data_IF_325662814735
#
_entry.id   IF_325662814735
#
_cell.length_a   1.000
_cell.length_b   1.000
_cell.length_c   1.000
_cell.angle_alpha   90.00
_cell.angle_beta   90.00
_cell.angle_gamma   90.00
#
_symmetry.space_group_name_H-M   'P 1'
#
loop_
_entity.id
_entity.type
_entity.pdbx_description
1 polymer ?
#
# COMPACT_ATOMS: atom_id res chain seq x y z
N UNK A 1 4.03 -22.87 -6.97
CA UNK A 1 2.55 -23.94 -7.60
C UNK A 1 2.82 -22.82 -8.85
N UNK A 2 2.47 -23.95 -10.03
CA UNK A 2 2.02 -23.26 -11.20
C UNK A 2 1.17 -22.07 -11.20
N UNK A 3 1.19 -21.36 -11.82
CA UNK A 3 0.40 -20.14 -11.96
C UNK A 3 -0.98 -21.23 -12.12
N UNK A 4 -2.37 -20.42 -11.61
CA UNK A 4 -3.54 -21.00 -11.26
C UNK A 4 -4.15 -20.66 -13.17
N UNK A 5 -5.08 -21.11 -13.66
CA UNK A 5 -5.79 -20.86 -14.42
C UNK A 5 -6.82 -20.02 -14.36
N UNK A 6 -7.48 -18.91 -14.95
CA UNK A 6 -9.02 -18.67 -14.95
C UNK A 6 -10.22 -19.71 -14.57
N UNK A 7 -10.04 -20.96 -15.21
CA UNK A 7 -10.99 -21.71 -15.19
C UNK A 7 -10.80 -22.56 -13.63
N UNK A 8 -9.41 -22.66 -13.09
CA UNK A 8 -9.00 -23.03 -11.94
C UNK A 8 -10.04 -22.42 -10.75
N UNK A 9 -9.81 -20.51 -10.80
CA UNK A 9 -10.12 -20.01 -10.26
C UNK A 9 -11.65 -19.61 -9.95
N UNK A 10 -12.01 -19.98 -11.14
CA UNK A 10 -13.57 -19.64 -11.05
C UNK A 10 -14.41 -20.95 -10.73
N UNK A 11 -13.51 -22.22 -10.76
CA UNK A 11 -14.04 -23.76 -9.53
C UNK A 11 -13.67 -22.89 -8.44
N UNK A 12 -12.83 -22.67 -7.69
CA UNK A 12 -12.90 -22.52 -6.34
C UNK A 12 -13.68 -21.00 -5.94
N UNK A 13 -13.94 -20.51 -6.57
CA UNK A 13 -14.97 -19.43 -6.36
C UNK A 13 -16.55 -20.07 -6.26
N UNK A 14 -16.90 -20.58 -7.47
CA UNK A 14 -18.12 -21.71 -7.44
C UNK A 14 -18.05 -22.39 -6.06
N UNK A 15 -17.42 -23.14 -5.64
CA UNK A 15 -17.04 -23.89 -4.32
C UNK A 15 -17.51 -23.31 -2.91
N UNK A 16 -16.67 -21.75 -3.14
CA UNK A 16 -16.91 -21.06 -1.58
C UNK A 16 -17.22 -19.81 -1.45
N UNK A 17 -17.86 -19.24 -3.30
CA UNK A 17 -18.87 -18.27 -2.95
C UNK A 17 -20.13 -18.23 -3.48
N UNK A 18 -20.84 -17.41 -3.05
CA UNK A 18 -22.61 -17.26 -3.71
C UNK A 18 -23.03 -17.52 -5.02
N UNK A 19 -23.82 -18.21 -5.19
CA UNK A 19 -24.63 -17.97 -6.52
C UNK A 19 -25.17 -16.48 -7.08
N UNK A 20 -25.13 -15.45 -6.53
CA UNK A 20 -25.35 -14.36 -6.68
C UNK A 20 -23.71 -13.56 -7.16
N UNK A 21 -22.66 -13.98 -6.46
CA UNK A 21 -21.89 -13.33 -6.51
C UNK A 21 -21.25 -14.19 -7.93
N UNK A 22 -21.65 -15.31 -8.29
CA UNK A 22 -20.66 -15.97 -9.67
C UNK A 22 -21.75 -15.59 -10.88
N UNK A 23 -23.07 -14.91 -10.64
CA UNK A 23 -24.27 -14.05 -11.46
C UNK A 23 -23.75 -12.42 -11.24
N UNK A 24 -22.46 -12.00 -10.78
CA UNK A 24 -22.00 -10.62 -10.74
C UNK A 24 -21.63 -10.12 -11.80
N UNK A 25 -21.55 -8.55 -12.03
CA UNK A 25 -21.48 -8.27 -13.46
C UNK A 25 -19.32 -8.61 -13.58
N UNK A 26 -19.13 -8.59 -12.46
CA UNK A 26 -17.82 -8.53 -12.20
C UNK A 26 -17.06 -9.85 -12.32
N UNK A 27 -17.73 -10.98 -12.39
CA UNK A 27 -17.12 -12.29 -11.66
C UNK A 27 -16.00 -12.57 -12.48
N UNK A 28 -15.99 -13.04 -13.91
CA UNK A 28 -14.93 -12.76 -14.59
C UNK A 28 -13.49 -12.53 -14.21
N UNK A 29 -14.14 -11.20 -14.15
CA UNK A 29 -12.85 -10.01 -13.84
C UNK A 29 -12.30 -10.43 -12.98
N UNK A 30 -12.95 -10.71 -11.95
CA UNK A 30 -12.20 -11.36 -10.69
C UNK A 30 -11.74 -12.87 -10.80
N UNK A 31 -12.11 -13.98 -11.77
CA UNK A 31 -11.18 -15.07 -12.09
C UNK A 31 -9.87 -14.53 -12.78
N UNK A 32 -10.00 -13.64 -13.70
CA UNK A 32 -9.07 -13.11 -14.73
C UNK A 32 -8.06 -12.60 -13.56
N UNK A 33 -8.18 -11.51 -12.12
CA UNK A 33 -7.61 -11.30 -11.62
C UNK A 33 -7.09 -11.97 -10.64
N UNK A 34 -7.52 -13.45 -10.44
CA UNK A 34 -6.91 -14.68 -9.67
C UNK A 34 -6.05 -15.12 -10.30
N UNK A 35 -6.38 -15.20 -11.11
CA UNK A 35 -5.11 -15.85 -12.22
C UNK A 35 -3.71 -15.30 -12.52
N UNK A 36 -4.66 -13.91 -12.72
CA UNK A 36 -3.19 -13.06 -13.31
C UNK A 36 -2.56 -12.60 -12.23
N UNK A 37 -2.75 -12.36 -10.61
CA UNK A 37 -2.07 -12.59 -9.37
C UNK A 37 -1.42 -13.38 -8.90
N UNK A 38 -1.77 -15.12 -9.59
CA UNK A 38 -1.39 -16.10 -8.71
C UNK A 38 0.23 -16.34 -9.12
N UNK A 39 0.71 -15.69 -10.57
CA UNK A 39 2.34 -16.04 -10.61
C UNK A 39 2.93 -14.59 -11.18
N UNK A 40 4.22 -14.20 -10.71
CA UNK A 40 5.27 -13.23 -10.83
C UNK A 40 4.66 -13.14 -12.24
N UNK A 41 5.41 -14.04 -13.26
CA UNK A 41 5.29 -13.93 -14.67
C UNK A 41 4.47 -12.84 -15.69
N UNK A 42 3.18 -13.57 -14.61
CA UNK A 42 1.81 -12.48 -15.19
C UNK A 42 1.92 -10.97 -15.14
N UNK A 43 2.78 -10.57 -13.77
CA UNK A 43 2.42 -9.68 -13.82
C UNK A 43 3.83 -8.92 -14.15
N UNK A 44 4.44 -9.43 -14.57
CA UNK A 44 6.15 -8.58 -15.42
C UNK A 44 5.84 -7.50 -16.02
N UNK A 45 4.76 -7.55 -16.76
CA UNK A 45 4.67 -6.33 -18.25
C UNK A 45 3.80 -5.70 -17.84
N UNK A 46 3.25 -5.31 -16.38
CA UNK A 46 2.53 -4.17 -16.06
C UNK A 46 3.76 -3.57 -14.78
N UNK A 47 4.50 -4.51 -13.81
CA UNK A 47 5.36 -4.34 -13.60
C UNK A 47 6.47 -3.30 -14.05
N UNK A 48 7.13 -3.36 -15.35
CA UNK A 48 7.82 -2.78 -16.38
C UNK A 48 7.24 -1.40 -16.40
N UNK A 49 5.79 -1.63 -16.73
CA UNK A 49 5.39 -0.40 -17.19
C UNK A 49 5.15 0.60 -15.76
N UNK A 50 4.82 0.06 -14.79
CA UNK A 50 4.77 1.17 -13.65
C UNK A 50 5.99 1.62 -13.30
N UNK A 51 8.17 0.25 -13.49
CA UNK A 51 9.02 1.24 -13.45
C UNK A 51 9.13 2.54 -14.21
N UNK A 52 8.43 2.14 -15.52
CA UNK A 52 8.77 3.22 -16.49
C UNK A 52 7.98 4.62 -16.32
N UNK A 53 6.73 4.58 -15.32
CA UNK A 53 6.03 5.38 -15.39
C UNK A 53 6.90 6.13 -14.28
N UNK A 54 7.99 5.94 -13.38
CA UNK A 54 8.45 6.19 -12.59
C UNK A 54 9.54 7.03 -12.85
N UNK A 55 10.07 6.48 -14.11
CA UNK A 55 11.70 6.31 -15.02
C UNK A 55 11.03 8.39 -15.43
N UNK A 56 10.16 7.77 -15.49
CA UNK A 56 9.27 8.94 -16.72
C UNK A 56 8.96 10.67 -15.97
N UNK A 57 8.63 10.40 -14.69
CA UNK A 57 8.42 11.24 -13.65
C UNK A 57 9.48 11.59 -13.13
N UNK A 58 10.58 10.81 -13.10
CA UNK A 58 11.48 10.98 -12.03
C UNK A 58 12.39 12.15 -13.38
N UNK A 59 12.22 11.69 -14.32
CA UNK A 59 13.43 12.73 -15.27
C UNK A 59 12.74 13.60 -15.61
N UNK A 60 11.35 13.77 -15.34
CA UNK A 60 11.04 14.79 -15.93
C UNK A 60 11.14 16.00 -14.57
N UNK A 61 11.11 15.52 -13.24
CA UNK A 61 11.62 16.36 -12.07
C UNK A 61 13.20 16.56 -12.16
N UNK A 62 14.05 15.86 -12.94
CA UNK A 62 15.21 15.96 -12.62
C UNK A 62 15.40 17.12 -13.63
N UNK A 63 15.16 17.36 -15.04
CA UNK A 63 14.90 17.90 -16.00
C UNK A 63 14.76 19.61 -15.17
N UNK A 64 13.76 19.56 -14.69
CA UNK A 64 13.30 20.95 -13.88
C UNK A 64 14.18 21.24 -13.28
N UNK A 65 14.48 20.46 -12.30
CA UNK A 65 15.57 20.65 -11.20
C UNK A 65 16.69 21.52 -11.78
N UNK A 66 17.24 20.45 -12.98
CA UNK A 66 18.52 20.97 -13.47
C UNK A 66 18.31 22.65 -13.98
N UNK A 67 17.22 23.04 -14.95
CA UNK A 67 16.85 23.88 -15.62
C UNK A 67 16.77 25.51 -14.34
N UNK A 68 16.12 24.99 -13.27
CA UNK A 68 16.11 25.81 -12.11
C UNK A 68 17.69 26.31 -11.43
N UNK A 69 17.97 25.28 -11.77
CA UNK A 69 19.88 25.86 -11.08
C UNK A 69 20.88 26.29 -12.45
N UNK A 70 20.19 25.75 -13.34
CA UNK A 70 21.12 26.56 -14.57
C UNK A 70 20.53 27.70 -14.29
N UNK A 71 19.21 28.16 -14.22
CA UNK A 71 18.94 29.76 -14.18
C UNK A 71 19.54 30.86 -12.92
N UNK A 72 20.39 29.78 -12.23
CA UNK A 72 21.36 30.20 -11.29
C UNK A 72 22.64 30.32 -10.85
N UNK A 73 23.12 29.88 -12.24
CA UNK A 73 24.53 30.17 -12.41
C UNK A 73 24.98 28.38 -11.98
N UNK A 74 24.14 27.34 -11.42
CA UNK A 74 24.71 26.00 -11.15
C UNK A 74 24.49 25.22 -12.07
N UNK A 75 25.62 24.41 -12.19
CA UNK A 75 25.23 23.07 -13.23
C UNK A 75 25.99 21.92 -12.26
N UNK A 76 24.59 20.92 -12.88
CA UNK A 76 25.05 19.76 -11.47
C UNK A 76 24.98 18.71 -13.19
N UNK A 77 26.44 18.30 -13.34
CA UNK A 77 26.73 17.23 -14.20
C UNK A 77 25.70 15.54 -14.04
N UNK A 78 26.17 14.44 -14.76
CA UNK A 78 25.06 13.70 -14.50
C UNK A 78 25.56 12.32 -13.38
N UNK A 79 26.70 12.53 -13.27
CA UNK A 79 27.47 12.06 -12.04
C UNK A 79 27.17 12.44 -10.85
N UNK A 80 26.74 13.72 -10.73
CA UNK A 80 25.96 14.66 -9.16
C UNK A 80 24.64 14.06 -9.22
N UNK A 81 23.83 13.62 -9.88
CA UNK A 81 22.55 13.01 -10.14
C UNK A 81 22.41 11.53 -10.24
N UNK A 82 23.50 11.01 -10.21
CA UNK A 82 23.71 9.48 -9.63
C UNK A 82 23.83 9.45 -8.79
N UNK A 83 24.97 10.32 -8.05
CA UNK A 83 25.58 10.20 -6.28
C UNK A 83 23.93 10.62 -5.96
N UNK A 84 23.33 11.91 -5.99
CA UNK A 84 22.51 12.17 -5.12
C UNK A 84 21.30 10.91 -5.37
N UNK A 85 21.57 10.33 -6.33
CA UNK A 85 20.55 8.52 -6.22
C UNK A 85 21.08 8.02 -5.38
N UNK A 86 22.44 7.93 -5.04
CA UNK A 86 22.90 6.77 -4.40
C UNK A 86 22.77 6.64 -3.53
N UNK A 87 23.56 8.73 -2.40
CA UNK A 87 23.42 8.57 -1.48
C UNK A 87 22.07 8.87 -0.37
N UNK A 88 21.34 9.26 -1.26
CA UNK A 88 19.66 9.67 -0.27
C UNK A 88 19.06 8.49 -0.19
N UNK A 89 19.22 6.99 -1.32
CA UNK A 89 18.77 6.00 -0.82
C UNK A 89 18.75 5.49 0.69
N UNK A 90 19.80 5.76 1.46
CA UNK A 90 19.67 5.95 2.82
C UNK A 90 19.95 7.03 3.78
N UNK A 91 20.78 8.11 2.89
CA UNK A 91 21.07 9.25 4.22
C UNK A 91 19.79 10.38 4.62
N UNK A 92 18.77 10.51 4.43
CA UNK A 92 17.66 11.58 4.91
C UNK A 92 17.69 11.38 6.30
N UNK A 93 18.21 9.83 7.06
CA UNK A 93 18.41 10.21 8.90
C UNK A 93 19.55 9.98 9.30
N UNK A 94 20.87 10.57 8.32
CA UNK A 94 22.40 10.87 8.71
C UNK A 94 22.43 12.00 9.02
N UNK A 95 21.67 12.72 8.68
CA UNK A 95 22.14 14.75 8.62
C UNK A 95 21.88 14.63 9.82
N UNK A 96 23.34 15.00 10.55
CA UNK A 96 23.53 15.51 12.03
C UNK A 96 23.85 17.09 11.89
N UNK A 97 23.79 17.92 13.23
CA UNK A 97 23.87 19.29 12.99
C UNK A 97 25.38 19.43 13.18
N UNK A 98 25.66 20.30 11.95
CA UNK A 98 26.87 20.32 11.40
C UNK A 98 27.51 19.58 10.10
N UNK A 99 26.43 19.78 9.35
CA UNK A 99 26.22 19.08 7.78
C UNK A 99 26.78 20.12 7.00
N UNK A 100 27.71 19.46 6.24
CA UNK A 100 27.87 21.22 5.07
C UNK A 100 26.41 21.43 4.90
N UNK A 101 26.62 23.06 4.53
CA UNK A 101 25.51 23.78 3.74
C UNK A 101 25.22 23.17 2.10
N UNK A 102 26.30 22.61 1.35
CA UNK A 102 26.33 22.49 0.00
C UNK A 102 25.10 20.64 0.07
N UNK A 103 25.27 19.91 1.12
CA UNK A 103 25.01 18.96 1.27
C UNK A 103 22.95 18.83 1.64
N UNK A 104 23.15 19.95 2.73
CA UNK A 104 21.72 20.78 2.31
C UNK A 104 21.34 21.32 1.38
N UNK A 105 21.42 21.74 -0.08
CA UNK A 105 21.13 22.12 -1.01
C UNK A 105 20.92 20.32 -1.75
N UNK A 106 22.07 19.90 -1.96
CA UNK A 106 21.76 18.89 -2.53
C UNK A 106 20.52 17.93 -2.38
N UNK A 107 20.06 18.13 -0.97
CA UNK A 107 19.11 17.41 0.01
C UNK A 107 17.57 18.15 0.01
N UNK A 108 18.03 18.95 -0.85
CA UNK A 108 16.34 20.01 -1.45
C UNK A 108 16.42 19.73 -2.50
N UNK A 109 17.37 19.03 -3.45
CA UNK A 109 17.66 18.95 -4.86
C UNK A 109 16.51 17.18 -4.54
N UNK A 110 17.50 16.28 -4.15
CA UNK A 110 16.81 15.09 -3.42
C UNK A 110 15.54 14.83 -3.08
N UNK A 111 14.95 15.54 -2.91
CA UNK A 111 13.71 15.94 -1.98
C UNK A 111 12.38 16.12 -2.99
N UNK A 112 12.64 17.08 -4.17
CA UNK A 112 11.92 17.51 -4.63
C UNK A 112 11.84 16.79 -6.49
N UNK A 113 13.11 16.31 -6.31
CA UNK A 113 13.15 15.12 -7.64
C UNK A 113 12.41 13.80 -7.10
N UNK A 114 12.83 13.09 -5.87
CA UNK A 114 12.34 11.66 -5.23
C UNK A 114 11.11 11.52 -4.65
N UNK A 115 10.84 12.87 -3.64
CA UNK A 115 9.41 12.49 -2.81
C UNK A 115 8.40 12.29 -3.25
N UNK A 116 7.42 11.14 -2.90
CA UNK A 116 6.27 11.08 -3.46
C UNK A 116 5.94 10.17 -4.88
N UNK A 117 7.22 9.89 -5.84
CA UNK A 117 7.53 9.30 -6.65
C UNK A 117 6.07 8.06 -6.85
N UNK A 118 6.75 7.23 -6.13
CA UNK A 118 5.34 5.77 -6.12
C UNK A 118 4.05 6.35 -6.18
N UNK A 119 3.98 7.23 -5.02
CA UNK A 119 2.22 7.93 -4.56
C UNK A 119 1.85 8.53 -5.74
N UNK A 120 2.57 9.62 -6.55
CA UNK A 120 2.28 10.24 -7.55
C UNK A 120 1.64 9.61 -8.61
N UNK A 121 2.49 8.31 -9.05
CA UNK A 121 2.61 7.26 -10.45
C UNK A 121 0.80 6.66 -10.03
N UNK A 122 1.28 6.28 -8.95
CA UNK A 122 -0.09 4.90 -8.39
C UNK A 122 -1.54 6.21 -8.52
N UNK A 123 -1.36 7.52 -8.02
CA UNK A 123 -2.69 7.92 -7.45
C UNK A 123 -3.28 8.75 -9.13
N UNK A 124 -1.72 9.07 -9.79
CA UNK A 124 -2.43 9.48 -11.18
C UNK A 124 -3.47 8.21 -11.73
N UNK A 125 -2.68 7.19 -11.55
CA UNK A 125 -3.66 5.81 -12.33
C UNK A 125 -4.64 5.37 -11.67
N UNK A 126 -4.90 5.92 -10.65
CA UNK A 126 -5.96 5.73 -9.73
C UNK A 126 -7.11 6.82 -10.36
N UNK A 127 -7.21 8.26 -10.37
CA UNK A 127 -7.49 8.76 -10.43
C UNK A 127 -8.43 8.64 -12.08
N UNK A 128 -7.78 7.99 -13.12
CA UNK A 128 -7.97 7.97 -14.65
C UNK A 128 -8.70 6.35 -14.31
N UNK A 129 -8.72 5.85 -13.25
CA UNK A 129 -9.54 3.82 -13.11
C UNK A 129 -10.40 4.26 -12.69
N UNK A 130 -11.31 5.13 -12.22
CA UNK A 130 -12.16 5.53 -11.48
C UNK A 130 -12.47 4.81 -9.45
N UNK A 131 -11.09 5.60 -9.34
CA UNK A 131 -10.88 5.45 -8.35
C UNK A 131 -11.11 6.89 -7.70
N UNK A 132 -11.44 7.01 -6.27
CA UNK A 132 -11.63 7.92 -5.70
C UNK A 132 -10.74 9.14 -4.91
N UNK A 133 -9.84 9.54 -6.03
CA UNK A 133 -8.72 10.61 -6.04
C UNK A 133 -8.64 11.45 -6.45
N UNK A 134 -7.90 12.34 -6.28
CA UNK A 134 -7.84 13.49 -7.34
C UNK A 134 -6.70 13.50 -8.15
N UNK A 135 -7.09 13.78 -9.31
CA UNK A 135 -5.83 13.76 -10.22
C UNK A 135 -4.94 15.45 -9.84
N UNK A 136 -5.28 16.31 -9.37
CA UNK A 136 -4.49 16.98 -8.83
C UNK A 136 -3.81 16.88 -7.69
N UNK A 137 -2.07 16.67 -8.10
CA UNK A 137 -1.40 16.18 -6.99
C UNK A 137 -0.68 17.69 -6.50
N UNK A 138 -0.75 18.84 -6.63
CA UNK A 138 -0.42 20.09 -6.40
C UNK A 138 -1.01 21.17 -6.09
N UNK A 139 -2.45 20.87 -6.44
CA UNK A 139 -3.61 22.05 -5.56
C UNK A 139 -3.24 21.52 -3.98
N UNK A 140 -4.08 22.66 -3.32
CA UNK A 140 -5.05 22.94 -2.34
C UNK A 140 -5.80 21.76 -1.80
N UNK A 141 -6.17 21.43 -3.73
CA UNK A 141 -7.24 20.48 -3.48
C UNK A 141 -6.96 18.50 -3.74
N UNK A 142 -5.70 18.28 -3.46
CA UNK A 142 -5.17 16.72 -3.66
C UNK A 142 -6.29 16.27 -2.03
N UNK A 143 -7.13 14.92 -3.09
CA UNK A 143 -7.13 13.87 -2.05
C UNK A 143 -6.43 12.58 -1.79
N UNK A 144 -5.53 13.10 -0.92
CA UNK A 144 -4.59 11.78 -1.06
C UNK A 144 -5.11 10.14 -0.34
N UNK A 145 -4.88 8.95 -0.37
CA UNK A 145 -4.91 7.86 -0.40
C UNK A 145 -5.40 8.00 1.41
N UNK A 146 -6.31 7.13 1.76
CA UNK A 146 -6.59 7.02 3.30
C UNK A 146 -5.64 6.63 4.19
N UNK A 147 -5.15 6.28 5.34
CA UNK A 147 -4.32 5.76 6.04
C UNK A 147 -5.19 4.67 6.80
N UNK A 148 -4.23 3.19 7.28
CA UNK A 148 -5.29 2.08 7.68
C UNK A 148 -3.99 1.67 8.53
N UNK A 149 -4.79 1.71 10.23
CA UNK A 149 -3.91 1.34 11.38
C UNK A 149 -4.87 0.59 12.24
N UNK A 150 -4.18 -0.71 12.61
CA UNK A 150 -5.27 -1.62 12.93
C UNK A 150 -5.50 -2.52 12.12
N UNK A 151 -6.72 -3.62 13.22
CA UNK A 151 -7.45 -4.49 12.40
C UNK A 151 -8.95 -3.68 12.20
N UNK A 152 -9.21 -2.94 11.09
CA UNK A 152 -10.85 -2.37 11.36
C UNK A 152 -11.77 -2.84 10.75
N UNK A 153 -12.15 -3.99 10.86
CA UNK A 153 -12.88 -4.86 10.74
C UNK A 153 -13.79 -4.07 9.85
N UNK A 154 -15.31 -3.96 10.28
CA UNK A 154 -16.51 -3.27 9.59
C UNK A 154 -16.14 -1.73 8.66
N UNK A 155 -15.34 -1.17 9.50
CA UNK A 155 -14.74 -0.12 8.75
C UNK A 155 -14.10 -0.15 7.29
N UNK A 156 -13.65 -1.48 7.19
CA UNK A 156 -12.71 -1.60 6.09
C UNK A 156 -13.78 -2.02 4.95
N UNK A 157 -14.91 -2.35 5.25
CA UNK A 157 -16.31 -2.09 4.08
C UNK A 157 -16.29 -0.74 3.63
N UNK A 158 -16.38 -0.17 4.41
CA UNK A 158 -16.43 1.32 4.32
C UNK A 158 -15.81 2.25 3.52
N UNK A 159 -14.21 2.16 3.91
CA UNK A 159 -13.22 2.05 3.01
C UNK A 159 -13.41 1.71 1.54
N UNK A 160 -13.93 0.51 1.65
CA UNK A 160 -13.65 -0.40 0.12
C UNK A 160 -15.33 0.43 -0.92
N UNK A 161 -16.32 0.65 -0.13
CA UNK A 161 -17.29 0.94 -0.44
C UNK A 161 -16.88 2.59 -1.13
N UNK A 162 -16.60 3.13 -0.12
CA UNK A 162 -16.00 4.67 -0.77
C UNK A 162 -15.14 4.90 -2.05
N UNK A 163 -14.16 4.25 -2.54
CA UNK A 163 -13.77 3.52 -3.85
C UNK A 163 -12.42 4.39 -3.32
N UNK A 164 -12.29 4.37 -2.20
CA UNK A 164 -10.79 5.32 -1.73
C UNK A 164 -9.56 4.29 -1.27
N UNK A 165 -8.35 3.92 -2.24
CA UNK A 165 -7.14 3.43 -1.72
C UNK A 165 -6.84 4.19 -0.55
N UNK A 166 -5.91 3.24 -0.21
CA UNK A 166 -5.21 3.67 1.32
C UNK A 166 -3.93 2.89 1.04
N UNK A 167 -3.12 3.34 2.19
CA UNK A 167 -2.34 3.07 2.96
C UNK A 167 -2.12 2.18 4.06
N UNK A 168 -1.75 1.00 3.85
CA UNK A 168 -1.69 -0.01 5.11
C UNK A 168 -0.61 0.34 5.81
N UNK A 169 -0.70 1.14 6.94
CA UNK A 169 0.27 1.13 7.97
C UNK A 169 -0.11 0.24 9.44
N UNK A 170 -1.22 -0.53 9.53
CA UNK A 170 -1.21 -1.11 10.39
C UNK A 170 -0.74 -2.60 10.34
N UNK A 171 -0.72 -3.11 8.88
CA UNK A 171 0.29 -4.33 8.61
C UNK A 171 1.74 -4.26 8.52
N UNK A 172 2.53 -5.50 9.31
CA UNK A 172 4.34 -4.98 9.28
C UNK A 172 4.95 -4.63 7.83
N UNK A 173 6.37 -4.19 8.25
CA UNK A 173 6.66 -3.85 7.03
C UNK A 173 6.70 -4.40 6.15
N UNK A 174 7.10 -5.91 6.47
CA UNK A 174 6.96 -6.73 5.13
C UNK A 174 5.87 -6.83 4.30
N UNK A 175 4.55 -6.42 4.44
CA UNK A 175 3.64 -6.38 3.79
C UNK A 175 3.25 -5.22 3.29
N UNK A 176 4.24 -4.30 3.11
CA UNK A 176 4.29 -3.08 2.62
C UNK A 176 3.25 -1.79 2.64
N UNK A 177 3.44 -0.87 2.77
CA UNK A 177 2.72 0.45 2.76
C UNK A 177 1.35 0.49 1.68
N UNK A 178 2.30 -0.09 0.53
CA UNK A 178 1.74 0.05 -0.96
C UNK A 178 1.30 -0.79 -1.58
N UNK A 179 1.33 -1.96 -0.74
CA UNK A 179 1.38 -3.30 -1.71
C UNK A 179 -0.16 -3.28 -2.98
N UNK A 180 -1.20 -3.04 -1.30
CA UNK A 180 -2.58 -3.39 -2.25
C UNK A 180 -2.46 -2.33 -3.47
N UNK A 181 -2.12 -1.08 -3.22
CA UNK A 181 -2.16 0.09 -4.59
C UNK A 181 -1.45 0.05 -5.52
N UNK A 182 -0.42 -1.17 -5.43
CA UNK A 182 0.78 -1.66 -6.80
C UNK A 182 -0.32 -2.65 -7.21
N UNK A 183 -0.70 -3.92 -6.45
CA UNK A 183 -1.83 -5.14 -7.05
C UNK A 183 -2.69 -4.37 -8.04
N UNK A 184 -3.61 -3.33 -6.97
CA UNK A 184 -4.85 -2.51 -8.19
C UNK A 184 -4.05 -2.39 -9.51
N UNK A 185 -3.12 -1.67 -9.44
CA UNK A 185 -2.43 -0.76 -10.82
C UNK A 185 -1.84 -1.95 -11.65
N UNK A 186 -1.15 -3.19 -11.48
CA UNK A 186 -0.94 -4.28 -12.00
C UNK A 186 -2.08 -4.87 -12.90
N UNK A 187 -2.83 -5.13 -12.17
CA UNK A 187 -4.66 -5.59 -12.78
C UNK A 187 -4.88 -4.81 -13.60
N UNK A 188 -4.89 -3.55 -13.08
CA UNK A 188 -5.52 -2.49 -14.29
C UNK A 188 -5.11 -2.26 -15.40
N UNK A 189 -3.52 -2.00 -15.50
CA UNK A 189 -2.38 -2.27 -16.73
C UNK A 189 -2.55 -3.58 -17.34
N UNK A 190 -2.39 -4.76 -16.59
CA UNK A 190 -2.44 -6.66 -16.98
C UNK A 190 -3.64 -6.94 -17.43
N UNK A 191 -4.79 -6.70 -17.30
CA UNK A 191 -6.20 -6.83 -17.90
C UNK A 191 -6.99 -5.50 -18.54
N UNK A 192 -6.23 -4.38 -18.14
CA UNK A 192 -6.75 -3.01 -19.24
C UNK A 192 -8.29 -3.03 -19.06
N UNK A 193 -8.07 -3.37 -17.12
CA UNK A 193 -10.11 -2.77 -16.76
C UNK A 193 -9.99 -1.22 -16.92
N UNK A 194 -9.19 -0.26 -17.21
CA UNK A 194 -9.92 1.24 -17.09
C UNK A 194 -10.57 1.44 -15.95
N UNK A 195 -11.51 2.52 -15.87
CA UNK A 195 -12.22 2.47 -14.88
C UNK A 195 -13.26 1.98 -14.59
N UNK A 196 -13.19 0.32 -14.49
CA UNK A 196 -13.81 -0.55 -13.98
C UNK A 196 -13.20 -0.83 -13.12
N UNK A 197 -11.82 -1.18 -13.06
CA UNK A 197 -11.15 -1.17 -11.86
C UNK A 197 -11.54 -0.74 -10.94
N UNK A 198 -11.59 0.95 -10.70
CA UNK A 198 -12.42 1.27 -8.99
C UNK A 198 -13.66 0.93 -8.97
N UNK A 199 -14.89 0.87 -9.76
CA UNK A 199 -15.95 0.05 -9.32
C UNK A 199 -15.75 -1.59 -9.32
N UNK A 200 -14.69 -2.18 -9.79
CA UNK A 200 -14.48 -3.46 -9.17
C UNK A 200 -14.10 -3.55 -7.32
N UNK A 201 -12.92 -2.55 -7.07
CA UNK A 201 -12.47 -2.36 -5.76
C UNK A 201 -13.64 -1.82 -5.23
N UNK A 202 -14.90 -0.96 -5.43
CA UNK A 202 -16.20 -0.66 -4.26
C UNK A 202 -16.56 -2.15 -4.45
N UNK A 203 -16.72 -2.90 -5.25
CA UNK A 203 -17.98 -4.25 -5.09
C UNK A 203 -17.13 -5.72 -4.49
N UNK A 204 -15.62 -5.74 -4.18
CA UNK A 204 -15.05 -6.82 -3.53
C UNK A 204 -15.75 -6.69 -2.08
N UNK A 205 -16.42 -5.91 -1.72
CA UNK A 205 -16.44 -5.88 -0.45
C UNK A 205 -17.98 -6.83 0.07
N UNK A 206 -18.43 -6.92 -0.89
CA UNK A 206 -19.90 -7.31 -1.05
C UNK A 206 -19.36 -8.87 -0.80
N UNK A 207 -18.89 -9.27 -1.36
CA UNK A 207 -18.65 -10.83 -1.26
C UNK A 207 -17.85 -11.70 -0.04
N UNK A 208 -18.87 -12.75 0.63
CA UNK A 208 -18.13 -13.37 1.74
C UNK A 208 -18.48 -14.96 1.43
N UNK A 209 -17.56 -15.64 1.91
CA UNK A 209 -17.26 -17.02 1.49
C UNK A 209 -18.81 -17.65 1.97
N UNK A 210 -19.44 -18.34 1.40
CA UNK A 210 -20.66 -19.30 2.05
C UNK A 210 -20.25 -19.83 2.84
N UNK A 211 -19.30 -21.45 2.84
CA UNK A 211 -18.81 -21.95 3.47
C UNK A 211 -17.90 -21.40 4.80
N UNK A 212 -17.94 -22.32 6.29
CA UNK A 212 -16.76 -21.85 6.61
C UNK A 212 -15.66 -22.67 6.49
N UNK A 213 -14.66 -21.90 6.49
CA UNK A 213 -13.24 -22.50 5.97
C UNK A 213 -12.63 -22.94 7.33
N UNK A 214 -11.83 -23.95 7.75
CA UNK A 214 -11.26 -24.64 8.45
C UNK A 214 -10.24 -23.59 8.86
N UNK A 215 -9.94 -23.54 10.03
CA UNK A 215 -8.67 -22.57 10.22
C UNK A 215 -7.45 -23.73 10.00
N UNK A 216 -6.14 -23.12 10.22
CA UNK A 216 -5.01 -23.80 10.16
C UNK A 216 -4.70 -24.89 11.34
N UNK A 217 -4.99 -24.20 12.60
CA UNK A 217 -5.22 -25.10 13.90
C UNK A 217 -5.76 -26.07 13.73
N UNK A 218 -6.99 -25.69 13.25
CA UNK A 218 -8.29 -26.70 13.23
C UNK A 218 -8.90 -26.55 14.02
N UNK A 219 -9.13 -25.30 14.85
CA UNK A 219 -9.35 -25.22 16.18
C UNK A 219 -10.91 -24.61 15.83
N UNK A 220 -11.40 -24.02 14.58
CA UNK A 220 -12.45 -23.09 14.58
C UNK A 220 -12.89 -23.17 12.82
N UNK A 221 -13.89 -22.59 12.84
CA UNK A 221 -14.33 -22.63 11.22
C UNK A 221 -14.49 -21.00 11.02
N UNK A 222 -14.07 -20.42 10.18
CA UNK A 222 -14.40 -18.98 9.76
C UNK A 222 -14.59 -18.86 8.13
N UNK A 223 -15.24 -17.54 8.00
CA UNK A 223 -15.73 -16.81 7.22
C UNK A 223 -15.30 -16.05 6.36
N UNK A 224 -14.33 -15.35 4.85
CA UNK A 224 -13.54 -14.49 4.73
C UNK A 224 -14.14 -13.93 3.37
N UNK A 225 -13.95 -12.81 3.24
CA UNK A 225 -14.24 -12.02 2.30
C UNK A 225 -13.35 -12.20 1.14
N UNK A 226 -13.90 -11.99 -0.40
CA UNK A 226 -13.39 -12.24 -1.09
C UNK A 226 -12.10 -11.15 -1.35
N UNK A 227 -12.29 -10.07 -0.87
CA UNK A 227 -10.50 -9.40 -0.61
C UNK A 227 -9.44 -10.00 -0.24
N UNK A 228 -9.78 -10.92 1.09
CA UNK A 228 -8.87 -11.95 1.64
C UNK A 228 -8.47 -13.40 0.68
N UNK A 229 -9.00 -13.27 -0.18
CA UNK A 229 -8.62 -14.79 -1.28
C UNK A 229 -7.89 -13.90 -2.25
N UNK A 230 -8.25 -12.60 -2.66
CA UNK A 230 -7.80 -12.25 -4.15
C UNK A 230 -6.70 -11.35 -3.90
N UNK A 231 -6.37 -10.20 -2.34
CA UNK A 231 -5.55 -9.27 -2.82
C UNK A 231 -4.53 -9.80 -1.20
N UNK A 232 -5.10 -10.14 -0.14
CA UNK A 232 -4.44 -10.41 1.36
C UNK A 232 -4.39 -11.70 1.79
N UNK A 233 -4.23 -12.79 0.68
CA UNK A 233 -3.46 -13.67 0.89
C UNK A 233 -2.29 -14.16 2.01
N UNK A 234 -1.92 -14.73 3.11
CA UNK A 234 -1.00 -14.26 3.68
C UNK A 234 0.17 -15.53 3.12
N UNK A 235 1.38 -14.63 2.90
CA UNK A 235 2.36 -15.05 2.21
C UNK A 235 3.51 -15.60 3.38
N UNK A 236 3.69 -16.01 4.57
CA UNK A 236 4.06 -16.06 5.57
C UNK A 236 2.71 -17.24 5.75
N UNK A 237 3.06 -18.45 5.35
CA UNK A 237 1.96 -19.56 5.73
C UNK A 237 2.03 -19.93 7.05
N UNK A 238 2.78 -19.27 8.64
CA UNK A 238 2.10 -19.77 9.46
C UNK A 238 1.69 -18.75 10.29
N UNK A 239 1.40 -17.40 9.51
CA UNK A 239 0.18 -16.77 10.15
C UNK A 239 -1.09 -16.49 9.35
N UNK A 240 -1.15 -17.24 8.72
CA UNK A 240 -2.25 -17.87 7.47
C UNK A 240 -3.74 -18.40 8.97
N UNK A 241 -4.62 -17.48 8.98
CA UNK A 241 -6.18 -17.92 9.27
C UNK A 241 -6.75 -19.22 8.41
N UNK A 242 -6.66 -19.29 7.59
CA UNK A 242 -7.17 -20.86 6.78
C UNK A 242 -6.05 -21.44 5.95
N UNK A 243 -6.22 -22.69 5.83
CA UNK A 243 -5.51 -23.13 4.68
C UNK A 243 -5.68 -22.36 3.15
N UNK A 244 -7.09 -22.49 2.62
CA UNK A 244 -7.69 -22.13 1.56
C UNK A 244 -7.08 -20.57 1.31
N UNK A 245 -6.41 -19.69 2.08
CA UNK A 245 -5.70 -18.20 2.48
C UNK A 245 -3.70 -18.52 2.72
N UNK A 246 -3.47 -19.57 2.85
CA UNK A 246 -2.12 -19.87 3.02
C UNK A 246 -1.53 -19.62 1.46
N UNK A 247 -0.76 -18.55 1.27
CA UNK A 247 0.12 -18.53 -0.05
C UNK A 247 1.66 -19.31 0.31
N UNK A 248 1.44 -20.93 -0.75
CA UNK A 248 2.51 -21.75 -0.45
C UNK A 248 3.59 -21.31 -1.43
N UNK A 249 3.02 -20.48 -2.35
CA UNK A 249 4.30 -20.28 -3.61
C UNK A 249 4.71 -18.93 -3.13
N UNK A 250 6.33 -18.21 -3.62
CA UNK A 250 6.59 -17.06 -2.68
C UNK A 250 6.61 -15.73 -4.13
N UNK A 251 5.84 -16.62 -5.27
CA UNK A 251 5.65 -15.65 -6.32
C UNK A 251 3.99 -15.38 -6.73
N UNK A 252 3.47 -15.81 -6.14
CA UNK A 252 1.44 -15.48 -5.74
C UNK A 252 1.52 -14.26 -5.18
N UNK A 253 1.69 -13.04 -6.01
CA UNK A 253 1.51 -11.70 -5.35
C UNK A 253 -0.25 -11.64 -5.03
N UNK A 254 -1.37 -12.44 -5.08
CA UNK A 254 -2.11 -12.56 -4.18
C UNK A 254 -1.94 -12.12 -2.85
N UNK A 255 -0.61 -12.56 -2.39
CA UNK A 255 0.03 -12.50 -0.79
C UNK A 255 0.92 -10.83 -1.38
N UNK A 256 0.37 -9.71 -0.58
CA UNK A 256 0.84 -8.31 -0.33
C UNK A 256 2.26 -8.79 -0.03
N UNK A 257 2.72 -9.43 1.12
CA UNK A 257 4.04 -10.14 2.00
C UNK A 257 5.22 -10.17 0.96
N UNK A 258 4.37 -11.30 0.09
CA UNK A 258 5.34 -11.88 -1.00
C UNK A 258 5.40 -10.98 -2.04
N UNK A 259 4.69 -10.36 -2.67
CA UNK A 259 5.03 -8.76 -3.76
C UNK A 259 5.70 -7.97 -3.27
N UNK A 260 5.89 -7.51 -2.12
CA UNK A 260 6.55 -6.96 -1.56
C UNK A 260 8.11 -7.32 -1.37
N UNK A 261 8.33 -8.19 -0.82
CA UNK A 261 9.54 -9.12 -0.91
C UNK A 261 10.05 -9.64 -1.91
N UNK A 262 9.21 -9.46 -3.17
CA UNK A 262 9.89 -9.37 -4.45
C UNK A 262 10.18 -8.51 -4.52
N UNK A 263 9.37 -7.12 -4.90
CA UNK A 263 10.12 -6.32 -5.13
C UNK A 263 11.21 -5.39 -4.71
N UNK A 264 11.52 -5.91 -3.59
CA UNK A 264 12.55 -5.49 -2.17
C UNK A 264 13.87 -6.55 -2.08
N UNK A 265 13.55 -7.47 -2.75
CA UNK A 265 14.97 -8.51 -3.53
C UNK A 265 16.04 -7.61 -4.27
N UNK A 266 17.13 -7.59 -4.04
CA UNK A 266 18.35 -7.52 -4.62
C UNK A 266 18.61 -7.98 -6.09
N UNK A 267 17.87 -9.03 -6.73
CA UNK A 267 17.93 -9.45 -7.88
C UNK A 267 17.31 -8.40 -8.83
N UNK A 268 16.21 -7.80 -7.77
CA UNK A 268 15.16 -7.06 -8.94
C UNK A 268 15.68 -6.14 -8.97
N UNK A 269 16.65 -5.46 -8.13
CA UNK A 269 17.26 -3.55 -8.46
C UNK A 269 17.69 -3.54 -9.61
N UNK A 270 18.36 -4.46 -10.55
CA UNK A 270 18.50 -4.02 -12.03
C UNK A 270 17.12 -3.84 -12.88
N UNK A 271 16.12 -4.71 -12.91
CA UNK A 271 14.81 -4.78 -13.74
C UNK A 271 14.08 -3.60 -13.02
N UNK A 272 14.03 -3.42 -11.87
CA UNK A 272 13.03 -2.45 -11.26
C UNK A 272 13.57 -1.24 -10.02
N UNK A 273 14.53 -0.48 -11.05
CA UNK A 273 15.41 0.08 -9.90
C UNK A 273 14.82 1.27 -9.37
N UNK A 274 13.67 1.88 -9.45
CA UNK A 274 13.27 2.68 -8.85
C UNK A 274 12.36 2.54 -7.71
N UNK A 275 11.32 1.23 -7.73
CA UNK A 275 10.43 0.60 -7.79
C UNK A 275 11.07 -0.04 -6.25
N UNK A 276 12.66 -0.59 -6.55
CA UNK A 276 12.90 -1.29 -5.37
C UNK A 276 13.15 -0.21 -4.47
N UNK A 277 14.03 0.68 -4.65
CA UNK A 277 14.24 1.91 -4.35
C UNK A 277 13.31 2.77 -3.02
N UNK A 278 12.21 2.59 -3.58
CA UNK A 278 10.80 3.59 -3.37
C UNK A 278 10.23 2.45 -2.28
N UNK A 279 10.34 0.83 -2.33
CA UNK A 279 10.03 0.31 -1.10
C UNK A 279 11.37 0.04 0.10
N UNK A 280 12.02 -0.15 -0.55
CA UNK A 280 13.35 -0.15 0.41
C UNK A 280 13.34 0.52 1.29
N UNK A 281 13.43 2.15 0.83
CA UNK A 281 12.95 3.29 1.72
C UNK A 281 11.94 3.23 2.61
N UNK A 282 10.71 2.55 2.23
CA UNK A 282 9.44 2.95 2.96
C UNK A 282 9.93 1.68 4.08
N UNK A 283 10.19 0.51 3.94
CA UNK A 283 10.65 -0.89 4.55
C UNK A 283 11.43 -0.49 5.78
N UNK A 284 12.77 -0.04 5.70
CA UNK A 284 13.88 0.84 6.48
C UNK A 284 13.09 1.93 6.96
N UNK A 285 12.52 2.89 6.65
CA UNK A 285 11.77 3.95 7.70
C UNK A 285 10.31 2.93 9.12
N UNK A 286 10.10 1.83 8.61
CA UNK A 286 9.10 1.31 8.96
C UNK A 286 9.99 0.58 10.06
N UNK A 287 11.22 -0.03 9.75
CA UNK A 287 11.52 -1.00 10.65
C UNK A 287 12.38 -0.08 12.02
N UNK A 288 13.11 1.06 11.66
CA UNK A 288 13.59 2.02 12.18
C UNK A 288 13.20 3.28 12.59
N UNK A 289 11.78 3.33 12.52
CA UNK A 289 11.29 4.28 12.82
C UNK A 289 9.37 4.57 13.74
N UNK A 290 9.05 5.49 13.68
CA UNK A 290 7.81 5.73 14.70
C UNK A 290 7.02 4.35 14.36
N UNK A 291 6.21 3.84 15.20
CA UNK A 291 4.73 2.45 14.80
C UNK A 291 3.87 3.20 14.00
N UNK A 292 3.07 2.31 12.93
CA UNK A 292 2.28 3.46 12.60
C UNK A 292 1.09 4.45 12.83
N UNK A 293 1.02 3.90 14.11
CA UNK A 293 0.26 5.03 15.03
C UNK A 293 0.71 6.74 15.21
N UNK A 294 1.96 7.07 15.30
CA UNK A 294 3.02 8.19 15.50
C UNK A 294 2.92 9.18 13.97
N UNK A 295 3.01 7.80 12.98
CA UNK A 295 2.89 8.26 11.89
C UNK A 295 1.63 9.22 11.53
N UNK A 296 0.91 8.06 12.26
CA UNK A 296 -0.79 8.71 11.48
C UNK A 296 -0.94 9.96 12.55
N UNK A 297 -0.67 10.19 13.89
CA UNK A 297 -0.73 11.39 14.57
C UNK A 297 0.07 12.82 13.71
N UNK A 298 0.96 11.89 12.98
CA UNK A 298 1.72 13.53 12.20
C UNK A 298 0.84 13.95 11.16
N UNK A 299 -0.06 13.44 10.48
CA UNK A 299 -0.73 13.85 9.71
C UNK A 299 -2.52 14.23 10.39
N UNK A 300 -2.71 14.21 11.32
CA UNK A 300 -3.87 14.77 11.83
C UNK A 300 -4.02 14.96 13.40
N UNK A 301 -4.25 16.36 14.05
CA UNK A 301 -4.05 17.10 14.61
C UNK A 301 -5.67 16.45 15.21
N UNK A 302 -5.56 15.01 15.89
CA UNK A 302 -6.80 14.71 17.17
C UNK A 302 -6.21 14.01 17.98
N UNK A 303 -6.80 14.60 19.27
CA UNK A 303 -6.62 14.22 20.47
C UNK A 303 -6.31 13.02 20.96
N UNK A 304 -7.72 11.96 20.51
CA UNK A 304 -7.56 10.40 20.95
C UNK A 304 -6.42 9.85 20.50
N UNK A 305 -5.84 10.39 18.96
CA UNK A 305 -4.93 9.89 18.39
C UNK A 305 -3.37 10.46 19.26
N UNK A 306 -3.73 11.20 19.78
CA UNK A 306 -2.43 11.50 20.64
C UNK A 306 -2.53 10.63 22.07
N UNK A 307 -3.35 10.52 22.79
CA UNK A 307 -3.66 9.40 23.84
C UNK A 307 -3.11 8.09 23.52
N UNK A 308 -3.69 7.62 22.57
CA UNK A 308 -3.07 6.41 22.05
C UNK A 308 -1.24 6.26 21.71
N UNK A 309 -0.58 7.19 21.16
CA UNK A 309 0.97 7.64 20.54
C UNK A 309 1.53 7.75 21.87
N UNK A 310 0.66 8.28 22.67
CA UNK A 310 1.25 8.18 24.31
C UNK A 310 1.33 6.63 24.90
N UNK A 311 0.26 6.44 25.16
CA UNK A 311 0.40 4.87 25.28
C UNK A 311 0.84 4.15 25.03
N UNK A 312 1.26 3.81 23.86
CA UNK A 312 2.27 3.20 22.45
C UNK A 312 3.38 3.65 23.38
N UNK A 313 3.83 4.48 23.04
CA UNK A 313 5.70 5.26 23.72
C UNK A 313 5.75 4.20 25.05
N UNK A 314 5.23 3.98 25.93
CA UNK A 314 5.16 3.54 26.86
C UNK A 314 4.94 2.31 27.16
N UNK A 315 4.39 1.85 26.24
CA UNK A 315 4.33 -0.03 26.51
C UNK A 315 2.90 -0.45 26.69
N UNK A 316 1.64 0.73 27.47
CA UNK A 316 0.49 0.36 27.40
C UNK A 316 0.64 0.29 28.78
N UNK A 317 1.58 0.68 29.70
CA UNK A 317 1.66 -0.04 30.82
C UNK A 317 0.64 1.31 31.99
N UNK A 318 0.15 2.03 31.63
CA UNK A 318 -1.03 3.01 32.70
C UNK A 318 -2.39 2.68 32.71
N UNK A 319 -2.91 3.33 33.87
CA UNK A 319 -4.23 2.67 34.19
C UNK A 319 -5.48 2.51 33.16
N UNK A 320 -4.79 3.60 32.35
CA UNK A 320 -6.29 3.30 31.03
C UNK A 320 -5.76 2.64 29.96
N UNK A 321 -4.53 1.83 29.51
CA UNK A 321 -3.89 1.60 28.63
C UNK A 321 -4.36 0.18 28.24
N UNK A 322 -5.32 -0.20 29.06
CA UNK A 322 -5.86 -1.89 28.13
C UNK A 322 -7.21 -1.36 27.48
N UNK A 323 -7.85 -0.14 27.58
CA UNK A 323 -8.57 0.43 27.26
C UNK A 323 -8.30 1.19 25.82
N UNK A 324 -6.79 1.56 25.61
CA UNK A 324 -6.47 2.25 24.58
C UNK A 324 -5.94 1.37 23.40
N UNK A 325 -5.29 0.35 24.83
CA UNK A 325 -4.87 -0.89 23.52
C UNK A 325 -5.64 -1.43 22.76
N UNK A 326 -7.15 -1.59 23.33
CA UNK A 326 -7.94 -2.61 22.68
C UNK A 326 -8.24 -1.54 21.44
N UNK A 327 -8.67 -0.12 21.98
CA UNK A 327 -9.09 0.62 20.65
C UNK A 327 -7.58 1.08 19.20
N UNK A 328 -6.60 0.49 19.95
CA UNK A 328 -5.61 0.67 18.93
C UNK A 328 -5.51 -0.56 17.97
N UNK A 329 -5.95 -1.61 18.30
CA UNK A 329 -6.14 -3.12 17.78
C UNK A 329 -7.10 -3.59 17.10
N UNK A 330 -7.73 -2.71 17.84
CA UNK A 330 -9.46 -2.64 16.76
C UNK A 330 -9.29 -1.57 15.60
N UNK A 331 -8.24 -0.84 15.05
CA UNK A 331 -8.14 0.05 14.16
C UNK A 331 -8.67 1.51 14.19
N UNK A 332 -8.19 2.15 13.28
CA UNK A 332 -9.11 3.12 12.82
C UNK A 332 -8.54 3.58 11.25
N UNK A 333 -8.77 4.24 10.64
CA UNK A 333 -8.75 5.39 9.33
C UNK A 333 -8.60 6.40 9.82
N UNK A 334 -7.81 7.00 9.37
CA UNK A 334 -7.52 8.67 8.58
C UNK A 334 -8.42 8.38 7.69
N UNK A 335 -9.23 9.61 7.24
CA UNK A 335 -9.45 10.45 6.35
C UNK A 335 -9.48 11.54 6.08
N UNK A 336 -8.45 11.22 4.78
CA UNK A 336 -7.72 12.25 4.75
C UNK A 336 -8.61 13.13 3.40
N UNK A 337 -8.90 14.58 3.84
CA UNK A 337 -10.19 15.13 3.54
C UNK A 337 -8.93 16.28 2.80
N UNK A 338 -9.85 17.69 1.48
CA UNK A 338 -9.36 18.50 1.14
C UNK A 338 -8.96 19.44 2.38
N UNK A 339 -9.38 19.81 2.85
CA UNK A 339 -9.83 20.67 4.01
C UNK A 339 -9.39 20.55 5.81
N UNK A 340 -9.84 19.09 5.98
CA UNK A 340 -10.03 18.37 7.53
C UNK A 340 -9.69 17.03 7.13
N UNK A 341 -8.52 16.32 8.18
CA UNK A 341 -8.58 14.99 7.97
C UNK A 341 -9.33 14.36 9.18
N UNK A 342 -9.94 13.63 9.04
CA UNK A 342 -10.88 13.24 9.68
C UNK A 342 -10.35 11.74 10.89
N UNK A 343 -10.39 11.34 11.67
CA UNK A 343 -10.51 10.15 12.35
C UNK A 343 -11.32 9.47 12.52
N UNK A 344 -11.57 8.49 11.91
CA UNK A 344 -12.74 7.46 11.91
C UNK A 344 -12.33 5.81 12.94
N UNK A 345 -12.63 5.30 14.13
CA UNK A 345 -12.26 4.88 15.31
C UNK A 345 -13.04 3.63 15.02
N UNK A 346 -12.45 2.28 14.72
CA UNK A 346 -13.24 1.14 14.53
C UNK A 346 -14.07 0.85 16.07
N UNK A 347 -13.77 0.96 17.04
CA UNK A 347 -13.94 1.03 18.78
C UNK A 347 -13.20 2.23 19.04
N UNK A 348 -13.63 3.10 19.44
CA UNK A 348 -13.56 3.92 20.43
C UNK A 348 -13.92 3.75 21.77
N UNK A 349 -13.51 4.24 22.95
CA UNK A 349 -14.27 4.11 24.34
C UNK A 349 -14.77 5.62 24.61
N UNK A 350 -16.23 5.31 25.10
CA UNK A 350 -16.79 6.39 24.93
C UNK A 350 -16.56 7.34 26.19
N UNK A 351 -16.11 6.89 27.20
CA UNK A 351 -15.79 6.99 29.06
C UNK A 351 -14.24 7.60 28.60
N UNK A 352 -13.47 7.83 27.64
CA UNK A 352 -11.93 7.89 27.96
C UNK A 352 -11.35 9.38 28.19
#
# INVERSE_FOLDING_TARGET
MPAQSEASVALDFTNHFSQAFQNSAYFQDFCDVGAFLSAEENCRGALAYLEHQLFLLFSERTMAVQAALRSKGVTITPETVLNLFNHLSGMRKKWKKGTPNEFHRFAELAKETTSKLLTTVLSRWEADNGFNVDKEFFSSKHLPADLLVGNVLSLFNDQLASGRPFKDLGAGPWHGEHTHRIQWYLIGIGLNLGPKAGAMFKDVKRWISRQTLQSIDQSNTVKRYLWEYLFDREGDPSNAASVAFRCTDKLDFRAPSNLNRFLMDEAQRETYPLLNWCLNYRHEKRMNGTVGIEYAASKVSNWNLRKVVNASERGFNGTDDSRLLKAFNSGLFIRRGHLINGVQWQQWPDDL
#
